data_IF_207253168885
#
_entry.id   IF_207253168885
#
_cell.length_a   1.000
_cell.length_b   1.000
_cell.length_c   1.000
_cell.angle_alpha   90.00
_cell.angle_beta   90.00
_cell.angle_gamma   90.00
#
_symmetry.space_group_name_H-M   'P 1'
#
loop_
_entity.id
_entity.type
_entity.pdbx_description
1 polymer ?
#
# COMPACT_ATOMS: atom_id res chain seq x y z
N UNK A 1 31.68 46.41 52.56
CA UNK A 1 30.35 46.95 51.83
C UNK A 1 29.15 46.23 51.36
N UNK A 2 27.84 45.82 51.80
CA UNK A 2 27.07 45.08 50.89
C UNK A 2 26.40 46.04 49.62
N UNK A 3 26.55 45.80 48.14
CA UNK A 3 26.21 46.55 47.82
C UNK A 3 24.32 46.38 47.74
N UNK A 4 23.57 47.48 48.08
CA UNK A 4 22.27 47.40 48.68
C UNK A 4 20.98 46.80 47.59
N UNK A 5 21.88 47.21 46.07
CA UNK A 5 20.84 46.99 45.04
C UNK A 5 21.39 45.12 44.77
N UNK A 6 22.11 44.66 44.94
CA UNK A 6 22.60 43.09 44.56
C UNK A 6 21.72 42.72 46.05
N UNK A 7 21.66 42.76 47.18
CA UNK A 7 21.03 42.36 48.38
C UNK A 7 19.41 42.15 47.78
N UNK A 8 18.90 43.49 47.29
CA UNK A 8 17.55 43.42 46.59
C UNK A 8 17.33 42.61 45.88
N UNK A 9 18.44 42.40 44.25
CA UNK A 9 18.09 41.68 43.44
C UNK A 9 18.12 40.10 44.12
N UNK A 10 18.76 39.08 44.53
CA UNK A 10 18.70 38.17 45.26
C UNK A 10 17.66 37.57 46.75
N UNK A 11 16.65 38.83 46.71
CA UNK A 11 15.61 38.77 47.69
C UNK A 11 14.37 39.47 47.52
N UNK A 12 13.72 39.94 46.48
CA UNK A 12 12.84 40.84 46.27
C UNK A 12 11.62 41.61 47.72
N UNK A 13 11.83 40.25 48.50
CA UNK A 13 11.08 40.83 50.09
C UNK A 13 11.33 41.57 50.63
N UNK A 14 13.02 41.43 50.59
CA UNK A 14 13.74 42.25 51.41
C UNK A 14 12.99 43.74 50.66
N UNK A 15 12.85 44.44 49.86
CA UNK A 15 12.49 45.81 49.30
C UNK A 15 11.23 46.11 50.11
N UNK A 16 10.37 45.29 50.16
CA UNK A 16 8.87 45.20 50.62
C UNK A 16 9.29 45.38 52.32
N UNK A 17 10.11 45.07 52.99
CA UNK A 17 10.19 44.54 54.55
C UNK A 17 11.22 45.41 54.51
N UNK A 18 12.30 46.51 54.03
CA UNK A 18 12.54 47.68 54.05
C UNK A 18 11.86 49.13 54.29
N UNK A 19 10.89 49.26 53.28
CA UNK A 19 10.25 49.88 52.94
C UNK A 19 9.02 49.60 53.92
N UNK A 20 8.48 48.70 54.26
CA UNK A 20 7.71 48.77 55.76
C UNK A 20 8.36 49.28 57.41
N UNK A 21 9.84 49.29 57.12
CA UNK A 21 10.07 49.77 58.39
C UNK A 21 10.51 51.19 57.79
N UNK A 22 10.62 51.74 57.22
CA UNK A 22 10.92 52.95 56.65
C UNK A 22 9.50 53.81 56.53
N UNK A 23 8.78 53.12 56.68
CA UNK A 23 7.36 53.99 57.01
C UNK A 23 7.13 54.35 58.23
N UNK A 24 7.06 53.40 58.98
CA UNK A 24 7.08 53.05 60.69
C UNK A 24 8.20 54.49 61.33
N UNK A 25 8.99 54.86 61.02
CA UNK A 25 9.86 56.12 60.72
C UNK A 25 8.69 57.18 61.10
N UNK A 26 8.82 58.28 62.18
CA UNK A 26 7.90 59.45 62.37
C UNK A 26 9.42 60.57 62.23
N UNK A 27 8.90 60.85 60.58
CA UNK A 27 10.23 61.76 60.43
C UNK A 27 9.98 63.41 61.22
N UNK A 28 8.72 63.28 61.89
CA UNK A 28 8.83 64.41 62.45
C UNK A 28 9.61 64.59 63.76
N UNK A 29 9.78 63.67 64.41
CA UNK A 29 11.21 63.36 65.16
C UNK A 29 12.63 63.36 65.16
N UNK A 30 12.60 63.57 63.41
CA UNK A 30 14.20 63.23 63.08
C UNK A 30 14.54 65.00 62.89
N UNK A 31 15.73 65.06 62.58
CA UNK A 31 16.37 66.42 61.88
C UNK A 31 16.19 66.42 60.52
N UNK A 32 16.33 67.33 59.93
CA UNK A 32 15.70 67.74 58.61
C UNK A 32 16.83 66.73 57.29
N UNK A 33 17.92 66.91 57.81
CA UNK A 33 18.67 66.09 56.98
C UNK A 33 18.19 64.63 57.11
N UNK A 34 18.43 64.28 57.92
CA UNK A 34 17.92 62.46 58.20
C UNK A 34 16.69 62.02 57.61
N UNK A 35 15.16 63.21 57.93
CA UNK A 35 14.04 63.06 57.19
C UNK A 35 14.03 62.86 55.43
N UNK A 36 15.44 64.11 55.64
CA UNK A 36 16.03 63.71 53.51
C UNK A 36 16.42 62.80 53.23
N UNK A 37 16.86 61.96 53.91
CA UNK A 37 17.75 61.09 53.34
C UNK A 37 17.21 59.74 53.58
N UNK A 38 15.77 59.71 54.44
CA UNK A 38 15.27 58.92 54.99
C UNK A 38 14.11 59.10 53.52
N UNK A 39 13.99 59.85 53.28
CA UNK A 39 12.49 60.23 51.89
C UNK A 39 12.92 59.62 50.54
N UNK A 40 14.62 60.57 50.59
CA UNK A 40 15.46 59.56 49.10
C UNK A 40 15.74 58.11 48.93
N UNK A 41 15.78 57.43 50.51
CA UNK A 41 15.42 55.96 50.14
C UNK A 41 14.14 55.66 50.28
N UNK A 42 13.33 55.70 50.48
CA UNK A 42 12.19 55.63 50.25
C UNK A 42 11.67 55.65 48.93
N UNK A 43 12.07 56.72 48.46
CA UNK A 43 11.94 56.80 46.53
C UNK A 43 12.88 55.96 45.89
N UNK A 44 14.30 55.31 46.22
CA UNK A 44 14.67 54.55 45.98
C UNK A 44 14.52 53.31 45.73
N UNK A 45 14.16 52.96 46.35
CA UNK A 45 13.32 51.58 47.51
C UNK A 45 11.97 51.20 46.28
N UNK A 46 11.13 52.65 45.84
CA UNK A 46 10.27 52.57 44.62
C UNK A 46 10.37 52.33 43.38
N UNK A 47 11.41 53.03 43.36
CA UNK A 47 11.94 52.71 41.67
C UNK A 47 12.57 51.25 41.73
N UNK A 48 13.59 50.70 42.43
CA UNK A 48 14.42 49.75 42.58
C UNK A 48 12.92 48.45 42.36
N UNK A 49 11.86 48.41 42.92
CA UNK A 49 10.76 47.72 42.94
C UNK A 49 10.26 47.76 41.56
N UNK A 50 10.30 48.94 40.88
CA UNK A 50 9.67 49.04 40.10
C UNK A 50 9.78 48.34 38.77
N UNK A 51 11.42 48.64 38.90
CA UNK A 51 12.34 47.98 38.32
C UNK A 51 12.51 46.39 37.99
N UNK A 52 12.18 45.94 39.64
CA UNK A 52 12.32 44.28 39.42
C UNK A 52 11.28 43.87 38.61
N UNK A 53 9.98 44.05 39.18
CA UNK A 53 8.97 44.14 39.09
C UNK A 53 8.37 43.91 37.30
N UNK A 54 8.93 44.56 36.92
CA UNK A 54 9.16 44.86 35.67
C UNK A 54 10.00 43.56 34.66
N UNK A 55 11.25 43.33 35.21
CA UNK A 55 12.04 42.67 34.64
C UNK A 55 11.50 41.05 34.69
N UNK A 56 10.94 41.08 36.03
CA UNK A 56 10.27 39.45 36.18
C UNK A 56 9.40 39.19 35.13
N UNK A 57 8.03 40.24 34.85
CA UNK A 57 7.08 40.26 34.19
C UNK A 57 7.64 40.10 32.65
N UNK A 58 8.41 40.72 32.45
CA UNK A 58 9.67 40.53 30.63
C UNK A 58 9.87 39.25 30.56
N UNK A 59 10.47 38.80 31.96
CA UNK A 59 11.34 37.26 31.50
C UNK A 59 10.47 36.32 31.88
N UNK A 60 9.23 36.43 32.74
CA UNK A 60 8.24 35.28 32.19
C UNK A 60 7.23 35.54 31.15
N UNK A 61 7.03 36.34 30.49
CA UNK A 61 6.68 36.40 29.03
C UNK A 61 7.35 36.32 28.17
N UNK A 62 9.18 36.30 28.52
CA UNK A 62 9.91 35.32 27.48
C UNK A 62 9.73 34.28 27.23
N UNK A 63 9.81 33.58 28.29
CA UNK A 63 9.55 32.52 28.91
C UNK A 63 8.35 31.41 28.42
N UNK A 64 7.12 31.88 28.93
CA UNK A 64 6.01 31.42 28.09
C UNK A 64 6.12 31.70 26.47
N UNK A 65 6.10 32.81 25.75
CA UNK A 65 6.58 33.09 24.04
C UNK A 65 7.59 31.81 23.80
N UNK A 66 8.68 31.31 24.73
CA UNK A 66 9.60 30.28 24.11
C UNK A 66 8.81 28.86 24.16
N UNK A 67 8.33 29.23 25.70
CA UNK A 67 7.77 27.49 25.54
C UNK A 67 6.60 27.28 24.73
N UNK A 68 5.75 28.24 24.05
CA UNK A 68 5.09 27.76 23.39
C UNK A 68 5.43 27.82 21.78
N UNK A 69 6.77 28.51 21.62
CA UNK A 69 6.97 28.43 20.14
C UNK A 69 7.63 26.80 20.57
N UNK A 70 8.66 26.49 21.46
CA UNK A 70 8.89 24.91 21.46
C UNK A 70 8.22 24.19 21.02
N UNK A 71 6.79 23.86 21.92
CA UNK A 71 5.85 23.83 21.64
C UNK A 71 5.26 23.01 20.18
N UNK A 72 4.93 24.59 19.66
CA UNK A 72 4.74 24.44 18.09
C UNK A 72 5.78 23.84 17.13
N UNK A 73 6.83 23.80 17.93
CA UNK A 73 7.90 23.26 16.55
C UNK A 73 8.02 21.71 16.86
N UNK A 74 7.75 21.53 18.20
CA UNK A 74 7.60 19.96 18.24
C UNK A 74 6.15 19.33 17.79
N UNK A 75 5.56 20.06 17.67
CA UNK A 75 3.83 19.76 17.19
C UNK A 75 4.29 19.83 15.59
N UNK A 76 4.94 20.57 14.90
CA UNK A 76 4.65 20.95 13.60
C UNK A 76 6.28 19.55 12.79
N UNK A 77 6.81 19.87 13.47
CA UNK A 77 7.71 18.61 13.32
C UNK A 77 7.25 16.94 13.60
N UNK A 78 6.63 16.57 14.61
CA UNK A 78 5.32 15.67 14.52
C UNK A 78 4.93 15.46 12.93
N UNK A 79 4.00 16.55 12.86
CA UNK A 79 3.02 16.42 11.72
C UNK A 79 3.74 16.67 10.36
N UNK A 80 5.36 16.80 10.51
CA UNK A 80 6.07 17.00 9.00
C UNK A 80 6.22 15.46 9.07
N UNK A 81 6.95 14.61 10.34
CA UNK A 81 7.50 13.10 10.04
C UNK A 81 5.97 12.61 9.38
N UNK A 82 5.09 12.87 9.96
CA UNK A 82 3.97 11.98 9.86
C UNK A 82 3.61 12.25 8.09
N UNK A 83 3.24 13.34 7.75
CA UNK A 83 3.48 13.58 6.56
C UNK A 83 4.50 12.77 5.08
N UNK A 84 5.61 12.47 5.64
CA UNK A 84 6.94 12.00 5.03
C UNK A 84 6.37 10.76 4.96
N UNK A 85 5.98 10.08 6.27
CA UNK A 85 5.71 8.43 6.59
C UNK A 85 4.59 8.13 5.04
N UNK A 86 3.32 9.04 5.26
CA UNK A 86 2.39 8.68 4.75
C UNK A 86 2.65 8.63 2.97
N UNK A 87 3.30 9.79 2.53
CA UNK A 87 3.87 10.03 1.48
C UNK A 87 4.64 8.30 0.73
N UNK A 88 5.64 8.13 1.91
CA UNK A 88 6.63 6.65 1.48
C UNK A 88 5.42 5.73 1.41
N UNK A 89 4.88 5.39 1.89
CA UNK A 89 3.44 4.45 2.42
C UNK A 89 2.82 4.93 0.87
N UNK A 90 2.60 5.54 0.17
CA UNK A 90 1.70 6.10 -0.96
C UNK A 90 2.60 5.70 -2.30
N UNK A 91 3.81 5.76 -2.05
CA UNK A 91 4.84 5.65 -3.25
C UNK A 91 4.80 4.36 -3.43
N UNK A 92 4.79 3.50 -2.24
CA UNK A 92 5.03 2.12 -1.85
C UNK A 92 4.06 1.11 -2.68
N UNK A 93 2.70 1.58 -2.30
CA UNK A 93 1.47 1.74 -2.73
C UNK A 93 1.10 1.52 -4.24
N UNK A 94 1.89 2.57 -4.62
CA UNK A 94 1.39 3.05 -6.17
C UNK A 94 2.57 2.18 -7.02
N UNK A 95 4.06 1.73 -6.09
CA UNK A 95 4.58 0.90 -7.22
C UNK A 95 4.27 -0.63 -6.77
N UNK A 96 3.75 -1.20 -5.91
CA UNK A 96 3.21 -2.28 -5.72
C UNK A 96 1.73 -2.94 -6.67
N UNK A 97 0.93 -1.53 -6.81
CA UNK A 97 0.08 -1.26 -7.64
C UNK A 97 0.19 -1.61 -9.57
N UNK A 98 1.35 -0.91 -9.73
CA UNK A 98 2.47 -0.75 -10.92
C UNK A 98 2.67 -2.48 -11.29
N UNK A 99 3.30 -3.29 -10.29
CA UNK A 99 3.75 -4.34 -10.84
C UNK A 99 2.90 -5.49 -10.61
N UNK A 100 1.74 -5.06 -10.40
CA UNK A 100 0.83 -6.34 -10.55
C UNK A 100 -0.24 -6.02 -11.52
N UNK A 101 -0.57 -4.83 -12.06
CA UNK A 101 -0.95 -4.32 -13.65
C UNK A 101 -0.10 -4.87 -14.34
N UNK A 102 1.18 -4.90 -14.18
CA UNK A 102 2.23 -5.51 -15.35
C UNK A 102 2.03 -7.35 -15.16
N UNK A 103 1.94 -7.79 -14.01
CA UNK A 103 1.67 -9.24 -13.49
C UNK A 103 0.32 -9.46 -14.27
N UNK A 104 -1.08 -8.73 -14.15
CA UNK A 104 -2.64 -9.06 -15.08
C UNK A 104 -2.10 -9.46 -16.31
N UNK A 105 -1.43 -7.71 -17.06
CA UNK A 105 -1.28 -8.28 -18.85
C UNK A 105 -0.40 -9.34 -18.63
N UNK A 106 0.60 -10.11 -18.17
CA UNK A 106 1.66 -11.04 -18.13
C UNK A 106 0.21 -12.56 -18.11
N UNK A 107 -0.54 -12.59 -17.19
CA UNK A 107 -1.39 -13.61 -17.00
C UNK A 107 -2.55 -13.44 -18.49
N UNK A 108 -3.04 -12.53 -18.78
CA UNK A 108 -3.74 -11.95 -19.79
C UNK A 108 -2.90 -12.96 -21.32
N UNK A 109 -1.50 -12.40 -21.28
CA UNK A 109 -0.98 -13.06 -22.65
C UNK A 109 -0.87 -14.51 -22.62
N UNK A 110 -0.64 -15.22 -21.45
CA UNK A 110 -0.52 -16.83 -20.85
C UNK A 110 -1.79 -17.11 -21.21
N UNK A 111 -2.68 -16.30 -21.04
CA UNK A 111 -4.27 -16.92 -20.90
C UNK A 111 -4.45 -17.74 -22.22
N UNK A 112 -4.26 -16.15 -23.41
CA UNK A 112 -4.36 -16.09 -24.57
C UNK A 112 -3.67 -17.27 -25.34
N UNK A 113 -2.42 -17.53 -24.77
CA UNK A 113 -1.69 -18.76 -25.79
C UNK A 113 -2.03 -19.69 -25.25
N UNK A 114 -2.51 -20.16 -24.09
CA UNK A 114 -2.84 -21.16 -23.79
C UNK A 114 -4.28 -21.46 -24.40
N UNK A 115 -5.33 -20.67 -24.18
CA UNK A 115 -6.13 -20.97 -25.76
C UNK A 115 -5.86 -21.13 -26.46
N UNK A 116 -5.42 -20.41 -27.35
CA UNK A 116 -4.60 -20.75 -28.58
C UNK A 116 -4.28 -22.23 -28.87
N UNK A 117 -3.07 -22.88 -28.02
CA UNK A 117 -2.76 -24.35 -27.54
C UNK A 117 -3.83 -25.32 -27.67
N UNK A 118 -4.76 -25.09 -26.65
CA UNK A 118 -6.09 -25.53 -26.36
C UNK A 118 -6.74 -25.74 -28.15
N UNK A 119 -7.21 -24.58 -28.76
CA UNK A 119 -7.76 -24.59 -29.88
C UNK A 119 -6.76 -25.53 -31.28
N UNK A 120 -5.55 -25.74 -31.22
CA UNK A 120 -4.54 -26.26 -31.90
C UNK A 120 -5.08 -27.90 -31.16
N UNK A 121 -5.20 -28.54 -30.33
CA UNK A 121 -4.94 -29.58 -29.75
C UNK A 121 -6.61 -30.27 -30.39
N UNK A 122 -7.83 -29.28 -29.96
CA UNK A 122 -8.87 -29.24 -30.35
C UNK A 122 -8.87 -29.93 -32.23
N UNK A 123 -8.55 -29.11 -32.72
CA UNK A 123 -8.17 -29.14 -34.50
C UNK A 123 -7.50 -30.19 -34.69
N UNK A 124 -6.59 -30.94 -33.92
CA UNK A 124 -5.39 -31.82 -34.18
C UNK A 124 -6.60 -33.32 -33.64
N UNK A 125 -7.25 -33.18 -32.75
CA UNK A 125 -7.72 -34.22 -32.54
C UNK A 125 -8.83 -34.59 -33.25
N UNK A 126 -9.86 -33.89 -33.79
CA UNK A 126 -10.44 -32.98 -35.06
C UNK A 126 -10.28 -34.40 -36.12
N UNK A 127 -9.06 -33.56 -36.31
CA UNK A 127 -8.35 -34.65 -37.54
C UNK A 127 -7.95 -35.90 -37.76
N UNK A 128 -7.59 -36.15 -36.30
CA UNK A 128 -7.65 -37.70 -36.17
C UNK A 128 -8.20 -38.18 -35.91
N UNK A 129 -9.56 -38.10 -35.41
CA UNK A 129 -10.64 -38.90 -35.74
C UNK A 129 -11.60 -39.10 -36.62
N UNK A 130 -11.56 -37.82 -37.53
CA UNK A 130 -12.34 -37.97 -38.92
C UNK A 130 -11.64 -38.67 -39.77
N UNK A 131 -10.14 -38.70 -39.62
CA UNK A 131 -9.04 -39.75 -40.78
C UNK A 131 -8.86 -41.22 -40.14
N UNK A 132 -9.04 -41.17 -39.07
CA UNK A 132 -9.62 -42.51 -38.60
C UNK A 132 -10.64 -43.48 -38.86
N UNK A 133 -11.49 -42.82 -38.61
CA UNK A 133 -13.27 -42.99 -38.58
C UNK A 133 -13.55 -43.81 -40.18
N UNK A 134 -13.45 -42.46 -41.04
CA UNK A 134 -13.43 -42.07 -42.23
C UNK A 134 -12.73 -43.05 -43.10
N UNK A 135 -11.11 -43.43 -43.00
CA UNK A 135 -10.50 -44.06 -43.83
C UNK A 135 -11.00 -45.81 -43.79
N UNK A 136 -11.08 -46.13 -42.17
CA UNK A 136 -10.93 -47.72 -41.90
C UNK A 136 -12.45 -48.03 -42.70
N UNK A 137 -13.78 -47.29 -42.77
CA UNK A 137 -15.08 -47.46 -42.75
C UNK A 137 -15.06 -47.61 -44.27
N UNK A 138 -14.43 -46.87 -44.99
CA UNK A 138 -14.15 -46.77 -46.08
C UNK A 138 -13.59 -47.92 -47.12
N UNK A 139 -12.24 -48.23 -46.08
CA UNK A 139 -11.59 -49.41 -46.49
C UNK A 139 -12.48 -50.94 -46.15
N UNK A 140 -12.77 -50.69 -45.10
CA UNK A 140 -13.81 -52.58 -44.58
C UNK A 140 -14.77 -52.48 -45.77
N UNK A 141 -15.54 -51.04 -45.71
CA UNK A 141 -17.09 -51.26 -47.01
C UNK A 141 -16.17 -51.56 -48.63
N UNK A 142 -15.53 -51.05 -48.82
CA UNK A 142 -14.78 -51.72 -50.19
C UNK A 142 -14.30 -52.75 -50.38
N UNK A 143 -13.79 -53.27 -49.02
CA UNK A 143 -13.09 -55.25 -49.05
C UNK A 143 -14.80 -55.92 -49.13
N UNK A 144 -15.53 -55.08 -48.60
CA UNK A 144 -16.94 -56.10 -48.49
C UNK A 144 -17.79 -56.19 -49.76
N UNK A 145 -17.48 -55.14 -50.39
CA UNK A 145 -18.21 -55.21 -51.70
C UNK A 145 -17.54 -55.81 -52.88
N UNK A 146 -16.39 -55.89 -52.70
CA UNK A 146 -15.13 -56.64 -53.40
C UNK A 146 -15.38 -58.46 -53.15
N UNK A 147 -15.79 -58.47 -51.93
CA UNK A 147 -15.74 -59.98 -51.54
C UNK A 147 -17.23 -60.13 -52.54
N UNK A 148 -18.14 -59.67 -52.10
CA UNK A 148 -19.40 -59.24 -52.64
C UNK A 148 -19.52 -59.91 -54.36
N UNK A 149 -18.79 -59.09 -55.07
CA UNK A 149 -18.91 -58.94 -56.31
C UNK A 149 -18.20 -60.84 -56.63
N UNK A 150 -17.16 -60.94 -55.97
CA UNK A 150 -16.37 -62.40 -56.09
C UNK A 150 -17.21 -63.80 -55.64
N UNK A 151 -18.08 -63.59 -54.60
CA UNK A 151 -19.11 -64.32 -54.54
C UNK A 151 -20.31 -64.73 -55.35
N UNK A 152 -20.63 -63.61 -55.99
CA UNK A 152 -21.69 -63.42 -57.17
C UNK A 152 -21.27 -64.55 -58.34
N UNK A 153 -20.31 -63.76 -58.61
CA UNK A 153 -19.13 -64.77 -59.80
C UNK A 153 -18.84 -65.75 -59.56
N UNK A 154 -19.00 -66.09 -58.21
CA UNK A 154 -18.23 -67.68 -58.08
C UNK A 154 -19.75 -68.80 -58.06
N UNK A 155 -21.19 -67.91 -57.75
CA UNK A 155 -22.16 -68.70 -57.88
C UNK A 155 -22.69 -69.00 -58.85
N UNK A 156 -22.75 -67.87 -59.90
CA UNK A 156 -22.54 -67.43 -61.34
C UNK A 156 -21.82 -69.34 -61.91
N UNK A 157 -20.73 -69.21 -61.76
CA UNK A 157 -19.46 -70.13 -61.89
C UNK A 157 -20.52 -71.91 -61.40
N UNK A 158 -20.84 -71.74 -59.94
CA UNK A 158 -21.19 -72.77 -59.51
C UNK A 158 -22.49 -73.22 -60.69
N UNK A 159 -23.37 -72.21 -60.61
CA UNK A 159 -24.75 -72.58 -61.82
C UNK A 159 -24.43 -72.40 -63.02
N UNK A 160 -23.55 -72.97 -63.45
CA UNK A 160 -23.21 -72.93 -64.56
C UNK A 160 -22.57 -74.48 -64.58
N UNK A 161 -21.82 -74.67 -63.73
CA UNK A 161 -20.94 -76.32 -63.00
C UNK A 161 -22.18 -77.19 -63.10
N UNK A 162 -23.28 -76.44 -62.10
CA UNK A 162 -24.12 -77.49 -62.11
C UNK A 162 -24.89 -77.91 -63.50
N UNK A 163 -25.06 -77.06 -64.34
CA UNK A 163 -25.80 -76.83 -65.18
C UNK A 163 -25.11 -78.23 -66.39
N UNK A 164 -23.68 -77.77 -66.52
CA UNK A 164 -23.06 -78.97 -66.96
C UNK A 164 -23.50 -80.11 -66.49
N UNK A 165 -23.13 -80.20 -65.00
CA UNK A 165 -23.53 -81.44 -64.34
C UNK A 165 -24.49 -82.30 -64.89
N UNK A 166 -26.03 -81.65 -65.09
CA UNK A 166 -27.33 -82.25 -65.05
C UNK A 166 -26.79 -82.46 -66.51
N UNK A 167 -26.73 -81.85 -67.64
CA UNK A 167 -26.79 -82.15 -68.87
C UNK A 167 -26.12 -83.81 -69.11
N UNK A 168 -24.96 -83.69 -68.47
CA UNK A 168 -23.91 -84.93 -68.91
C UNK A 168 -24.54 -85.75 -67.89
N UNK A 169 -25.06 -86.18 -66.56
CA UNK A 169 -26.07 -86.73 -66.24
C UNK A 169 -27.15 -87.02 -66.85
N UNK A 170 -28.25 -86.57 -67.33
CA UNK A 170 -29.37 -87.02 -68.80
C UNK A 170 -28.74 -87.65 -69.55
N UNK A 171 -27.15 -87.45 -69.93
CA UNK A 171 -26.64 -88.32 -71.37
C UNK A 171 -26.30 -89.38 -71.10
N UNK A 172 -26.37 -89.60 -69.42
CA UNK A 172 -25.38 -91.42 -69.36
C UNK A 172 -26.83 -92.13 -69.00
N UNK A 173 -27.76 -91.21 -68.33
CA UNK A 173 -28.96 -92.53 -68.07
C UNK A 173 -29.79 -92.70 -69.48
N UNK A 174 -29.56 -91.95 -70.49
CA UNK A 174 -29.83 -92.24 -71.98
C UNK A 174 -29.55 -93.69 -72.70
N UNK A 175 -28.73 -93.78 -72.49
CA UNK A 175 -27.96 -95.00 -72.91
C UNK A 175 -28.80 -96.13 -72.26
#
# INVERSE_FOLDING_TARGET
DVDLFEALKQDSTTCYTMKELLTKVNLATCSLPVSIILFDLQSLLDNVTGCLLQDEFATRKVQEKRTAMDAAYEHASKLSQEAEDQAMHLKQAKTDYEARAESILLWERQIQELQQKVKEAQEHQLAYETNTAGNQFEELLNKGLAEMETAEQLKGEVATLEGARRFTQQRLESF
#
